data_IF_578998166315
#
_entry.id   IF_578998166315
#
_cell.length_a   1.000
_cell.length_b   1.000
_cell.length_c   1.000
_cell.angle_alpha   90.00
_cell.angle_beta   90.00
_cell.angle_gamma   90.00
#
_symmetry.space_group_name_H-M   'P 1'
#
loop_
_entity.id
_entity.type
_entity.pdbx_description
1 polymer ?
#
# COMPACT_ATOMS: atom_id res chain seq x y z
N UNK A 1 -1.31 25.93 -28.45
CA UNK A 1 -2.06 26.27 -26.86
C UNK A 1 -0.94 25.84 -26.49
N UNK A 2 -0.23 26.57 -25.64
CA UNK A 2 0.87 26.44 -24.28
C UNK A 2 0.09 25.98 -22.70
N UNK A 3 0.59 24.92 -22.67
CA UNK A 3 -0.20 25.04 -21.41
C UNK A 3 0.82 25.23 -20.47
N UNK A 4 0.40 25.93 -19.73
CA UNK A 4 1.14 26.72 -18.19
C UNK A 4 1.11 25.30 -17.39
N UNK A 5 2.84 25.29 -17.09
CA UNK A 5 2.99 24.59 -15.77
C UNK A 5 2.74 25.12 -14.65
N UNK A 6 1.81 25.20 -14.17
CA UNK A 6 1.80 25.79 -12.75
C UNK A 6 2.57 25.65 -11.67
N UNK A 7 3.65 26.61 -11.04
CA UNK A 7 4.10 26.36 -10.00
C UNK A 7 3.96 25.83 -9.33
N UNK A 8 3.82 24.56 -8.82
CA UNK A 8 3.36 24.65 -7.01
C UNK A 8 4.55 24.95 -6.37
N UNK A 9 3.92 26.35 -5.36
CA UNK A 9 4.85 26.72 -4.50
C UNK A 9 5.09 25.92 -2.88
N UNK A 10 6.53 25.81 -3.13
CA UNK A 10 6.82 25.05 -1.98
C UNK A 10 6.67 25.57 -0.72
N UNK A 11 6.18 25.16 0.17
CA UNK A 11 5.76 25.44 1.78
C UNK A 11 7.38 25.69 2.07
N UNK A 12 7.47 26.83 2.68
CA UNK A 12 8.60 26.70 3.43
C UNK A 12 8.40 26.25 4.89
N UNK A 13 8.96 25.54 4.96
CA UNK A 13 8.86 24.37 6.60
C UNK A 13 10.61 24.41 6.98
N UNK A 14 10.88 24.83 7.68
CA UNK A 14 11.80 25.06 8.31
C UNK A 14 12.31 23.72 9.28
N UNK A 15 12.51 22.57 8.33
CA UNK A 15 12.89 21.23 8.72
C UNK A 15 14.23 21.21 9.28
N UNK A 16 14.39 20.61 10.18
CA UNK A 16 15.67 19.98 10.96
C UNK A 16 16.47 19.34 9.54
N UNK A 17 17.26 19.94 9.50
CA UNK A 17 18.32 19.14 8.77
C UNK A 17 18.72 17.76 9.42
N UNK A 18 18.03 16.76 8.31
CA UNK A 18 18.40 15.71 8.70
C UNK A 18 19.87 15.16 8.02
N UNK A 19 21.03 15.17 8.98
CA UNK A 19 22.39 14.25 9.12
C UNK A 19 22.28 13.11 9.02
N UNK A 20 22.53 12.39 7.75
CA UNK A 20 22.60 10.96 7.77
C UNK A 20 24.16 10.64 8.37
N UNK A 21 24.31 9.82 9.29
CA UNK A 21 25.68 9.38 9.43
C UNK A 21 26.01 9.00 8.24
N UNK A 22 27.64 9.14 7.93
CA UNK A 22 28.24 9.45 6.91
C UNK A 22 28.28 7.97 5.87
N UNK A 23 27.23 7.10 6.91
CA UNK A 23 27.88 5.43 6.35
C UNK A 23 26.42 5.06 5.38
N UNK A 24 25.43 5.64 6.47
CA UNK A 24 23.84 5.32 6.11
C UNK A 24 22.78 6.10 5.14
N UNK A 25 23.29 5.30 3.58
CA UNK A 25 22.08 5.89 2.66
C UNK A 25 20.77 5.36 3.26
N UNK A 26 19.74 7.08 3.38
CA UNK A 26 17.95 6.88 3.45
C UNK A 26 17.65 5.89 2.42
N UNK A 27 16.31 5.68 3.00
CA UNK A 27 15.69 4.22 2.30
C UNK A 27 14.58 4.34 2.80
N UNK A 28 13.65 4.46 1.65
CA UNK A 28 12.06 4.17 2.25
C UNK A 28 11.88 3.17 2.54
N UNK A 29 10.77 2.79 3.40
CA UNK A 29 10.23 1.62 3.94
C UNK A 29 9.26 1.11 2.55
N UNK A 30 9.67 0.07 2.00
CA UNK A 30 8.80 -0.15 0.49
C UNK A 30 7.78 -1.41 1.19
N UNK A 31 6.05 -1.07 0.90
CA UNK A 31 5.23 -1.49 0.65
C UNK A 31 4.52 -1.64 -0.64
N UNK A 32 3.26 -3.04 -0.53
CA UNK A 32 2.25 -3.50 -1.27
C UNK A 32 1.37 -3.42 -1.12
N UNK A 33 0.35 -2.95 -1.59
CA UNK A 33 -1.38 -3.04 -1.99
C UNK A 33 -1.91 -3.61 -2.34
N UNK A 34 -2.89 -3.90 -2.31
CA UNK A 34 -4.05 -4.66 -2.63
C UNK A 34 -5.06 -3.41 -3.29
N UNK A 35 -5.70 -3.79 -4.38
CA UNK A 35 -7.08 -2.45 -4.87
C UNK A 35 -7.64 -3.25 -5.40
N UNK A 36 -8.83 -4.49 -4.44
CA UNK A 36 -9.81 -4.94 -5.14
C UNK A 36 -10.78 -4.67 -5.04
N UNK A 37 -11.63 -4.52 -6.63
CA UNK A 37 -13.25 -3.98 -6.42
C UNK A 37 -14.17 -5.95 -7.04
N UNK A 38 -15.33 -5.62 -6.11
CA UNK A 38 -15.97 -6.79 -6.74
C UNK A 38 -17.62 -6.13 -6.24
N UNK A 39 -18.44 -6.34 -7.36
CA UNK A 39 -20.15 -5.65 -7.26
C UNK A 39 -19.82 -4.20 -6.91
N UNK A 40 -18.86 -3.51 -7.63
CA UNK A 40 -19.08 -2.06 -6.89
C UNK A 40 -18.92 -1.91 -5.43
N UNK A 41 -17.67 -2.79 -4.97
CA UNK A 41 -17.05 -2.79 -3.43
C UNK A 41 -15.99 -2.99 -3.47
N UNK A 42 -15.02 -2.28 -2.86
CA UNK A 42 -13.59 -2.14 -2.35
C UNK A 42 -13.16 -2.95 -0.95
N UNK A 43 -12.58 -4.26 -1.16
CA UNK A 43 -12.29 -4.87 -0.31
C UNK A 43 -10.93 -3.89 0.64
N UNK A 44 -11.14 -3.76 2.14
CA UNK A 44 -10.51 -2.88 3.51
C UNK A 44 -10.81 -4.24 3.98
N UNK A 45 -9.10 -3.99 4.78
CA UNK A 45 -9.10 -4.63 6.24
C UNK A 45 -9.14 -3.43 7.52
N UNK A 46 -10.11 -3.90 8.17
CA UNK A 46 -9.74 -2.99 9.75
C UNK A 46 -8.51 -3.66 10.53
N UNK A 47 -7.65 -3.01 10.93
CA UNK A 47 -6.58 -3.55 11.76
C UNK A 47 -6.51 -2.48 12.80
N UNK A 48 -6.58 -3.05 13.95
CA UNK A 48 -5.70 -2.73 15.50
C UNK A 48 -4.43 -1.58 15.49
N UNK A 49 -4.37 -0.70 15.31
CA UNK A 49 -3.46 0.10 15.94
C UNK A 49 -2.82 0.67 16.97
N UNK A 50 -1.97 1.10 17.26
CA UNK A 50 -1.76 2.31 18.41
C UNK A 50 -2.80 3.12 18.57
N UNK A 51 -3.19 3.67 17.41
CA UNK A 51 -4.14 5.12 17.19
C UNK A 51 -5.45 4.73 17.05
N UNK A 52 -5.83 3.59 17.99
CA UNK A 52 -7.24 2.57 17.44
C UNK A 52 -7.69 2.00 16.35
N UNK A 53 -8.89 1.51 16.05
CA UNK A 53 -9.08 1.05 14.64
C UNK A 53 -9.07 1.39 13.54
N UNK A 54 -7.96 1.30 12.54
CA UNK A 54 -8.19 1.57 11.09
C UNK A 54 -8.47 0.95 10.01
N UNK A 55 -8.72 1.54 8.79
CA UNK A 55 -8.86 0.60 7.76
C UNK A 55 -7.89 0.83 6.27
N UNK A 56 -7.53 0.27 6.02
CA UNK A 56 -6.47 -0.16 5.42
C UNK A 56 -6.69 -0.99 3.63
N UNK A 57 -5.95 -0.36 2.64
CA UNK A 57 -6.51 -1.38 1.66
C UNK A 57 -5.68 -3.12 2.55
N UNK A 58 -5.98 -4.25 2.20
CA UNK A 58 -4.96 -5.37 1.76
C UNK A 58 -3.21 -5.22 2.40
N UNK A 59 -2.68 -4.73 2.60
CA UNK A 59 -1.20 -4.45 2.52
C UNK A 59 -0.12 -4.62 3.67
N UNK A 60 1.11 -4.87 2.84
CA UNK A 60 2.06 -4.97 3.87
C UNK A 60 3.83 -4.83 3.29
N UNK A 61 4.67 -5.11 4.39
CA UNK A 61 5.77 -4.52 3.66
C UNK A 61 6.58 -5.91 2.53
N UNK A 62 7.54 -5.23 1.29
CA UNK A 62 8.44 -5.83 1.22
C UNK A 62 9.35 -7.24 1.84
N UNK A 63 9.48 -7.85 1.77
CA UNK A 63 9.98 -8.91 2.29
C UNK A 63 11.45 -9.37 1.94
N UNK A 64 12.25 -9.78 2.50
CA UNK A 64 13.59 -9.98 1.57
C UNK A 64 13.50 -11.36 0.66
N UNK A 65 13.84 -11.52 -0.46
CA UNK A 65 13.69 -12.78 -1.21
C UNK A 65 12.59 -12.98 -1.76
N UNK A 66 11.59 -11.65 -1.88
CA UNK A 66 10.22 -11.80 -2.88
C UNK A 66 9.88 -10.70 -3.34
N UNK A 67 9.48 -11.06 -4.55
CA UNK A 67 8.95 -9.61 -6.08
C UNK A 67 8.01 -9.07 -5.44
N UNK A 68 7.51 -7.90 -5.76
CA UNK A 68 6.66 -6.88 -5.41
C UNK A 68 5.57 -7.83 -5.76
N UNK A 69 5.41 -8.48 -6.72
CA UNK A 69 3.98 -9.56 -7.27
C UNK A 69 3.47 -10.53 -5.86
N UNK A 70 4.94 -10.95 -5.84
CA UNK A 70 4.53 -12.42 -4.71
C UNK A 70 4.03 -11.96 -3.03
N UNK A 71 5.25 -10.32 -2.85
CA UNK A 71 4.76 -9.56 -1.66
C UNK A 71 3.27 -9.39 -1.12
N UNK A 72 2.35 -8.80 -2.74
CA UNK A 72 1.05 -8.28 -2.60
C UNK A 72 -0.17 -9.58 -2.32
N UNK A 73 0.53 -10.81 -3.48
CA UNK A 73 -0.59 -11.85 -3.27
C UNK A 73 -0.13 -12.49 -1.70
N UNK A 74 1.63 -12.77 -0.77
CA UNK A 74 1.55 -13.26 -0.02
C UNK A 74 0.02 -12.42 1.69
N UNK A 75 0.70 -10.88 1.36
CA UNK A 75 0.00 -10.00 2.17
C UNK A 75 -1.42 -10.49 2.24
N UNK A 76 -2.00 -9.82 0.68
CA UNK A 76 -3.16 -9.99 1.24
C UNK A 76 -4.24 -11.31 1.10
N UNK A 77 -3.74 -12.45 1.24
CA UNK A 77 -4.08 -13.93 1.71
C UNK A 77 -3.46 -14.27 3.37
N UNK A 78 -2.30 -13.26 3.71
CA UNK A 78 -2.96 -12.89 5.36
C UNK A 78 -3.43 -12.44 6.07
N UNK A 79 -4.05 -11.24 4.95
CA UNK A 79 -4.54 -10.30 6.22
C UNK A 79 -6.51 -10.57 5.39
N UNK A 80 -6.50 -11.32 4.68
CA UNK A 80 -8.15 -11.35 4.10
C UNK A 80 -8.61 -13.06 4.04
N UNK A 81 -7.55 -14.25 4.13
CA UNK A 81 -7.49 -14.90 3.95
C UNK A 81 -8.14 -15.29 2.27
N UNK A 82 -8.22 -14.39 1.50
CA UNK A 82 -8.75 -14.43 -0.08
C UNK A 82 -7.32 -14.68 -1.09
N UNK A 83 -7.45 -15.47 -1.40
CA UNK A 83 -6.54 -15.86 -2.59
C UNK A 83 -6.21 -14.39 -3.51
N UNK A 84 -5.04 -13.99 -3.73
CA UNK A 84 -5.44 -12.62 -4.76
C UNK A 84 -4.50 -13.00 -6.05
N UNK A 85 -4.89 -12.76 -7.38
CA UNK A 85 -4.51 -12.70 -8.46
C UNK A 85 -4.16 -10.87 -9.31
N UNK A 86 -3.37 -10.29 -8.84
CA UNK A 86 -3.10 -9.21 -9.68
C UNK A 86 -2.77 -9.43 -11.06
N UNK A 87 -3.64 -8.16 -11.72
CA UNK A 87 -3.71 -7.96 -13.02
C UNK A 87 -2.82 -6.40 -13.46
N UNK A 88 -2.98 -5.80 -12.61
CA UNK A 88 -2.39 -4.57 -13.32
C UNK A 88 -1.62 -4.06 -11.78
N UNK A 89 -0.72 -2.48 -12.32
CA UNK A 89 -0.22 -1.68 -11.78
C UNK A 89 -1.40 -0.88 -11.69
N UNK A 90 -1.69 -0.31 -10.51
CA UNK A 90 -2.52 1.03 -10.41
C UNK A 90 -1.71 2.13 -10.10
N UNK A 91 -0.85 2.35 -9.15
CA UNK A 91 0.51 3.23 -9.38
C UNK A 91 0.94 3.06 -8.28
N UNK A 92 2.30 3.99 -8.04
CA UNK A 92 3.85 4.31 -7.07
C UNK A 92 3.20 5.05 -6.36
N UNK A 93 3.32 5.33 -4.90
CA UNK A 93 2.80 6.20 -3.99
C UNK A 93 4.05 6.71 -3.07
N UNK A 94 4.53 7.81 -3.37
CA UNK A 94 5.42 8.45 -1.89
C UNK A 94 4.80 8.90 -0.82
N UNK A 95 4.48 8.37 0.81
CA UNK A 95 4.02 9.26 1.83
C UNK A 95 4.98 8.76 2.63
N UNK A 96 4.93 10.32 3.81
CA UNK A 96 5.87 10.25 4.90
C UNK A 96 4.62 10.63 5.81
N UNK A 97 4.68 9.44 7.05
CA UNK A 97 3.75 9.32 7.68
C UNK A 97 4.45 9.57 9.61
N UNK A 98 3.84 10.61 10.41
CA UNK A 98 4.91 11.57 11.29
C UNK A 98 4.21 11.54 12.30
N UNK A 99 4.69 10.32 13.33
CA UNK A 99 4.10 10.39 14.77
C UNK A 99 4.72 11.09 15.89
N UNK A 100 3.87 11.77 16.89
CA UNK A 100 4.54 12.54 18.20
C UNK A 100 5.33 11.54 18.52
N UNK A 101 6.79 11.76 19.14
CA UNK A 101 7.95 11.07 19.67
C UNK A 101 8.78 10.09 18.70
N UNK A 102 8.83 10.10 17.35
CA UNK A 102 8.70 9.22 16.07
C UNK A 102 9.54 9.85 15.13
N UNK A 103 10.72 9.21 14.61
CA UNK A 103 11.18 9.61 13.17
C UNK A 103 10.49 9.42 12.27
N UNK A 104 9.81 10.17 11.26
CA UNK A 104 9.20 10.36 10.31
C UNK A 104 9.17 9.33 9.22
N UNK A 105 8.31 7.97 8.93
CA UNK A 105 9.04 6.98 8.07
C UNK A 105 7.83 7.20 6.64
N UNK A 106 8.83 7.14 5.73
CA UNK A 106 8.14 7.52 4.24
C UNK A 106 8.33 5.83 3.73
N UNK A 107 7.05 6.07 2.99
CA UNK A 107 6.78 4.47 2.83
C UNK A 107 6.67 4.79 0.89
N UNK A 108 7.39 4.01 0.41
CA UNK A 108 6.95 3.52 -1.31
C UNK A 108 6.20 2.55 -1.24
N UNK A 109 4.92 3.00 -1.50
CA UNK A 109 3.86 1.83 -2.41
C UNK A 109 3.76 1.58 -3.59
N UNK A 110 3.63 0.38 -3.84
CA UNK A 110 3.40 -0.22 -5.28
C UNK A 110 1.82 -0.87 -4.74
N UNK A 111 0.75 -0.08 -5.78
CA UNK A 111 -0.63 -0.66 -5.73
C UNK A 111 -0.90 -1.66 -6.28
N UNK A 112 -1.53 -2.35 -6.49
CA UNK A 112 -1.94 -3.09 -7.28
C UNK A 112 -3.45 -3.74 -7.51
N UNK A 113 -4.06 -3.48 -8.30
CA UNK A 113 -5.21 -4.17 -9.08
C UNK A 113 -5.22 -5.64 -9.39
N UNK A 114 -6.42 -6.36 -8.91
CA UNK A 114 -6.44 -7.53 -9.58
C UNK A 114 -7.75 -8.09 -8.65
N UNK A 115 -8.20 -9.58 -8.97
CA UNK A 115 -9.00 -10.25 -8.14
C UNK A 115 -8.94 -10.88 -6.85
N UNK A 116 -9.94 -10.84 -6.08
CA UNK A 116 -9.79 -11.61 -5.02
C UNK A 116 -10.53 -12.93 -4.96
N UNK A 117 -10.28 -14.36 -4.57
CA UNK A 117 -11.52 -15.63 -4.66
C UNK A 117 -12.00 -15.19 -3.14
N UNK A 118 -12.44 -16.01 -2.84
CA UNK A 118 -13.40 -16.45 -1.67
C UNK A 118 -12.30 -16.77 -0.79
N UNK A 119 -12.67 -16.58 0.57
CA UNK A 119 -11.65 -16.64 1.71
C UNK A 119 -11.47 -18.09 1.79
N UNK A 120 -10.60 -18.50 2.46
CA UNK A 120 -9.73 -19.93 2.65
C UNK A 120 -10.52 -20.56 3.96
N UNK A 121 -11.35 -21.39 4.07
CA UNK A 121 -11.90 -22.01 4.91
C UNK A 121 -10.71 -21.92 6.13
N UNK A 122 -10.77 -21.88 7.71
CA UNK A 122 -10.45 -22.01 8.83
C UNK A 122 -9.01 -21.45 8.71
N UNK A 123 -8.69 -20.61 8.05
CA UNK A 123 -7.56 -19.93 7.68
C UNK A 123 -7.65 -18.40 8.61
N UNK A 124 -6.51 -18.41 9.80
CA UNK A 124 -6.32 -17.24 10.58
C UNK A 124 -6.03 -16.19 9.36
N UNK A 125 -6.79 -15.20 10.09
CA UNK A 125 -5.95 -13.74 9.55
C UNK A 125 -4.49 -12.81 10.36
N UNK A 126 -4.09 -12.28 9.81
CA UNK A 126 -2.58 -11.69 10.05
C UNK A 126 -2.88 -11.54 11.90
N UNK A 127 -1.79 -10.94 12.99
CA UNK A 127 -2.43 -10.70 13.71
C UNK A 127 -2.67 -8.96 13.88
N UNK A 128 -3.47 -8.41 13.94
CA UNK A 128 -3.77 -7.35 14.47
C UNK A 128 -4.76 -6.73 13.27
N UNK A 129 -4.83 -7.68 12.46
CA UNK A 129 -6.35 -7.52 11.93
C UNK A 129 -7.34 -8.24 12.21
N UNK A 130 -8.51 -7.07 12.30
CA UNK A 130 -10.04 -7.49 13.16
C UNK A 130 -11.18 -8.48 12.25
N UNK A 131 -11.22 -7.77 10.80
CA UNK A 131 -11.75 -8.05 9.79
C UNK A 131 -11.66 -7.72 8.28
N UNK A 132 -12.15 -8.75 7.60
CA UNK A 132 -12.27 -7.90 6.70
C UNK A 132 -13.51 -7.21 6.20
N UNK A 133 -13.40 -6.17 5.22
CA UNK A 133 -14.59 -5.37 5.08
C UNK A 133 -14.97 -5.06 3.41
N UNK A 134 -15.73 -5.18 3.13
CA UNK A 134 -16.61 -4.79 1.53
C UNK A 134 -17.46 -3.39 1.50
N UNK A 135 -16.56 -1.92 0.83
CA UNK A 135 -17.18 -1.14 0.90
C UNK A 135 -17.07 -0.61 -0.33
N UNK A 136 -18.56 0.42 -0.38
CA UNK A 136 -18.94 1.36 -1.76
C UNK A 136 -17.63 2.35 -1.93
N UNK A 137 -17.44 2.55 -2.89
CA UNK A 137 -16.98 4.00 -2.68
C UNK A 137 -17.47 5.55 -2.05
N UNK A 138 -18.41 5.51 -2.00
CA UNK A 138 -19.17 6.54 -1.18
C UNK A 138 -18.57 6.13 0.71
N UNK A 139 -18.94 4.80 0.90
CA UNK A 139 -18.47 4.19 1.98
C UNK A 139 -17.22 4.65 2.45
N UNK A 140 -16.16 3.91 1.48
CA UNK A 140 -14.40 4.58 1.57
C UNK A 140 -14.39 5.90 1.54
N UNK A 141 -14.64 7.03 0.96
CA UNK A 141 -15.02 8.60 1.12
C UNK A 141 -15.28 8.71 2.48
N UNK A 142 -16.05 8.65 2.96
CA UNK A 142 -17.04 8.80 4.60
C UNK A 142 -16.06 8.47 5.82
N UNK A 143 -15.32 7.78 5.42
CA UNK A 143 -14.79 6.74 6.48
C UNK A 143 -13.08 7.50 6.74
N UNK A 144 -12.80 8.44 5.75
CA UNK A 144 -11.29 8.62 5.78
C UNK A 144 -10.79 9.30 6.78
N UNK A 145 -11.40 9.58 8.27
CA UNK A 145 -10.72 9.76 9.52
C UNK A 145 -10.34 8.52 9.98
N UNK A 146 -10.89 7.18 9.48
CA UNK A 146 -10.36 6.13 10.39
C UNK A 146 -9.25 5.50 9.44
N UNK A 147 -9.03 6.20 8.19
CA UNK A 147 -7.90 5.75 7.21
C UNK A 147 -6.56 5.27 7.96
N UNK A 148 -5.44 4.33 7.87
CA UNK A 148 -4.63 4.55 8.05
C UNK A 148 -3.17 4.79 7.44
N UNK A 149 -3.72 5.90 5.87
CA UNK A 149 -3.18 6.61 5.75
C UNK A 149 -3.74 7.27 4.56
N UNK A 150 -3.71 8.59 3.97
CA UNK A 150 -4.03 9.00 2.80
C UNK A 150 -4.21 8.02 1.48
N UNK A 151 -3.04 7.18 1.58
CA UNK A 151 -3.22 6.01 0.41
C UNK A 151 -4.27 5.23 0.02
N UNK A 152 -5.09 5.20 1.31
CA UNK A 152 -6.14 4.40 1.11
C UNK A 152 -7.32 4.89 0.13
N UNK A 153 -7.43 6.23 0.41
CA UNK A 153 -8.86 6.71 -0.55
C UNK A 153 -8.07 6.78 -2.04
N UNK A 154 -6.27 7.22 -1.98
CA UNK A 154 -6.25 7.57 -3.20
C UNK A 154 -5.95 6.15 -4.08
N UNK A 155 -5.59 5.38 -4.11
CA UNK A 155 -5.29 3.84 -4.24
C UNK A 155 -7.01 3.74 -5.15
N UNK A 156 -8.14 4.02 -4.44
CA UNK A 156 -9.45 3.55 -5.11
C UNK A 156 -9.21 4.38 -5.84
N UNK A 157 -9.24 5.51 -5.68
CA UNK A 157 -9.34 6.71 -6.84
C UNK A 157 -9.14 6.87 -7.98
N UNK A 158 -7.60 6.22 -8.07
CA UNK A 158 -7.10 5.79 -9.11
C UNK A 158 -7.24 5.07 -9.47
N UNK A 159 -7.84 3.62 -8.94
CA UNK A 159 -8.48 2.70 -9.86
C UNK A 159 -9.89 3.02 -10.32
N UNK A 160 -10.79 3.73 -9.86
CA UNK A 160 -12.04 4.14 -10.37
C UNK A 160 -12.12 5.08 -11.50
N UNK A 161 -10.88 6.00 -11.31
CA UNK A 161 -10.03 6.65 -12.90
C UNK A 161 -9.79 5.94 -13.98
N UNK A 162 -9.72 4.43 -13.96
CA UNK A 162 -9.20 3.81 -14.88
C UNK A 162 -7.81 3.38 -14.78
N UNK A 163 -7.08 4.19 -13.75
CA UNK A 163 -5.53 3.68 -13.56
C UNK A 163 -4.89 2.18 -13.88
N UNK A 164 -4.42 1.63 -14.48
CA UNK A 164 -3.95 0.28 -14.86
C UNK A 164 -2.08 0.73 -15.72
N UNK A 165 -1.83 -0.13 -15.31
CA UNK A 165 -0.02 -0.13 -16.30
C UNK A 165 0.07 -1.71 -16.00
N UNK A 166 0.75 -2.01 -17.28
CA UNK A 166 0.82 -3.60 -16.93
C UNK A 166 2.12 -4.17 -16.60
N UNK A 167 1.87 -5.23 -15.30
CA UNK A 167 3.32 -6.01 -14.60
C UNK A 167 4.40 -6.13 -15.53
N UNK A 168 4.17 -6.31 -17.09
CA UNK A 168 5.65 -6.11 -17.63
C UNK A 168 6.37 -5.11 -16.80
N UNK A 169 5.81 -3.75 -16.63
CA UNK A 169 6.81 -2.81 -15.91
C UNK A 169 7.70 -3.55 -14.96
N UNK A 170 7.58 -4.21 -14.06
CA UNK A 170 7.89 -4.90 -13.02
C UNK A 170 8.98 -6.23 -13.42
N UNK A 171 10.18 -5.67 -13.60
CA UNK A 171 10.90 -6.67 -13.82
C UNK A 171 11.53 -7.31 -12.54
N UNK A 172 11.98 -8.09 -12.38
CA UNK A 172 12.61 -9.12 -11.14
C UNK A 172 13.87 -9.68 -11.50
N UNK A 173 14.94 -9.62 -11.08
CA UNK A 173 16.35 -10.41 -11.34
C UNK A 173 16.18 -11.32 -10.74
N UNK A 174 16.65 -12.54 -11.33
CA UNK A 174 16.77 -13.69 -10.50
C UNK A 174 17.85 -13.90 -8.93
N UNK A 175 18.48 -12.87 -9.53
CA UNK A 175 19.29 -12.97 -8.09
C UNK A 175 18.72 -12.13 -6.37
N UNK A 176 18.12 -11.79 -6.91
CA UNK A 176 16.94 -11.85 -5.75
C UNK A 176 16.63 -12.93 -4.61
N UNK A 177 16.33 -13.84 -5.59
CA UNK A 177 15.76 -15.38 -4.92
C UNK A 177 17.40 -16.00 -4.49
N UNK A 178 18.17 -15.99 -4.58
CA UNK A 178 19.33 -15.95 -4.11
C UNK A 178 20.42 -15.98 -3.03
N UNK A 179 19.75 -14.76 -2.59
CA UNK A 179 20.32 -14.40 -1.24
C UNK A 179 19.17 -14.66 -0.20
N UNK A 180 18.60 -15.65 0.46
CA UNK A 180 17.98 -15.99 1.41
C UNK A 180 18.77 -15.56 2.41
N UNK A 181 18.33 -14.92 3.34
CA UNK A 181 18.94 -14.79 4.36
C UNK A 181 19.12 -16.08 5.57
N UNK A 182 20.38 -16.29 5.73
CA UNK A 182 20.78 -17.37 6.82
C UNK A 182 20.68 -16.62 8.08
#
# INVERSE_FOLDING_TARGET
MRRELTKLARPASRGRHYHPRMDERWKPSVTVAAVVERDGRYLLVEEETSDGLRLNNPAGHLDPGESLVQAVVRETLEETACPFEPDALVGIYLATTARPGAEPVTYLRFAFAGRAGEPLNGRTLDRGIVRTLWLTPGEVRASVARHRSPLVLRCMEDHLAGRRSSLDLLATDPSLYTFSAS
#
